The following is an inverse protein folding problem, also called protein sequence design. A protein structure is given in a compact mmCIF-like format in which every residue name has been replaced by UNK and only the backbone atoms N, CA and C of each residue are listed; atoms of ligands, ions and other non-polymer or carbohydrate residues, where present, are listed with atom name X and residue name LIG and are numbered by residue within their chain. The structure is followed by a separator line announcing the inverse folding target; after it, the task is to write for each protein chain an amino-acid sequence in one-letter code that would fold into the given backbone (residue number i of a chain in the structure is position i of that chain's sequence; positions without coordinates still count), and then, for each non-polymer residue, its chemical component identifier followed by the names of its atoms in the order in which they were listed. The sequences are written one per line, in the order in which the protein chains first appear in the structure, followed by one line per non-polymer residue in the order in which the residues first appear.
data_IF_482728130092
#
_entry.id   IF_482728130092
#
_cell.length_a   1.000
_cell.length_b   1.000
_cell.length_c   1.000
_cell.angle_alpha   90.00
_cell.angle_beta   90.00
_cell.angle_gamma   90.00
#
_symmetry.space_group_name_H-M   'P 1'
#
loop_
_entity.id
_entity.type
_entity.pdbx_description
1 polymer ?
#
# COMPACT_ATOMS: atom_id res chain seq x y z
N UNK A 1 5.98 6.55 20.36
CA UNK A 1 5.17 5.96 19.67
C UNK A 1 5.47 6.93 17.76
N UNK A 2 5.72 8.21 17.80
CA UNK A 2 5.83 8.70 16.47
C UNK A 2 6.70 7.88 15.45
N UNK A 3 7.83 7.22 16.02
CA UNK A 3 8.38 6.40 15.72
C UNK A 3 7.85 5.07 14.63
N UNK A 4 7.00 4.44 15.42
CA UNK A 4 6.34 3.24 15.09
C UNK A 4 5.20 3.74 14.26
N UNK A 5 4.88 4.72 14.85
CA UNK A 5 3.52 5.03 13.62
C UNK A 5 4.17 5.31 12.15
N UNK A 6 5.22 6.03 12.23
CA UNK A 6 6.13 6.29 10.53
C UNK A 6 7.15 4.97 10.14
N UNK A 7 7.29 3.84 10.89
CA UNK A 7 7.71 3.04 10.36
C UNK A 7 6.39 1.63 9.90
N UNK A 8 5.68 1.94 10.55
CA UNK A 8 4.31 0.90 10.38
C UNK A 8 3.58 1.74 9.27
N UNK A 9 3.40 2.77 9.39
CA UNK A 9 3.14 3.77 8.21
C UNK A 9 3.79 3.78 6.70
N UNK A 10 4.93 3.59 6.72
CA UNK A 10 6.08 3.44 5.54
C UNK A 10 5.50 1.87 4.99
N UNK A 11 5.46 1.07 5.80
CA UNK A 11 4.69 -0.46 5.08
C UNK A 11 3.74 -0.34 4.50
N UNK A 12 2.59 0.14 5.22
CA UNK A 12 1.61 0.17 4.79
C UNK A 12 1.24 0.79 3.16
N UNK A 13 2.37 1.94 3.27
CA UNK A 13 2.57 2.61 1.71
C UNK A 13 2.87 1.35 0.90
N UNK A 14 4.27 1.24 1.41
CA UNK A 14 4.69 -0.11 0.55
C UNK A 14 3.83 -0.76 -0.44
N UNK A 15 3.21 -1.41 0.76
CA UNK A 15 2.16 -2.92 0.52
C UNK A 15 1.34 -2.38 -0.24
N UNK A 16 0.80 -1.31 0.11
CA UNK A 16 -0.30 -0.98 -0.67
C UNK A 16 -0.36 -0.42 -2.31
N UNK A 17 1.17 0.07 -2.48
CA UNK A 17 1.38 0.46 -3.80
C UNK A 17 1.68 -0.82 -4.95
N UNK A 18 2.35 -1.79 -3.99
CA UNK A 18 2.44 -3.64 -4.91
C UNK A 18 1.38 -3.50 -4.83
N UNK A 19 0.26 -3.99 -4.34
CA UNK A 19 -0.92 -4.56 -4.63
C UNK A 19 -1.77 -3.65 -5.43
N UNK A 20 -1.74 -2.29 -5.71
CA UNK A 20 -2.04 -1.40 -6.78
C UNK A 20 -1.26 -2.06 -8.02
N UNK A 21 0.03 -1.67 -7.72
CA UNK A 21 0.85 -2.00 -9.20
C UNK A 21 0.59 -3.23 -9.95
N UNK A 22 0.22 -4.01 -8.97
CA UNK A 22 -0.50 -5.46 -9.20
C UNK A 22 -1.95 -5.38 -10.11
N UNK A 23 -2.69 -5.02 -9.33
CA UNK A 23 -4.20 -4.97 -9.58
C UNK A 23 -4.16 -4.00 -10.93
N UNK A 24 -3.31 -2.67 -11.61
CA UNK A 24 -3.03 -1.83 -12.49
C UNK A 24 -2.14 -2.97 -13.73
N UNK A 25 -1.65 -4.04 -13.82
CA UNK A 25 -0.74 -5.08 -14.48
C UNK A 25 0.42 -3.89 -14.27
N UNK A 26 1.18 -3.72 -13.69
CA UNK A 26 2.47 -2.93 -13.92
C UNK A 26 3.34 -4.20 -13.11
N UNK A 27 3.14 -4.36 -11.90
CA UNK A 27 4.21 -5.06 -11.32
C UNK A 27 3.52 -6.43 -11.72
N UNK A 28 4.72 -7.67 -11.77
CA UNK A 28 3.88 -9.01 -12.35
C UNK A 28 4.63 -10.08 -11.23
N UNK A 29 4.91 -9.75 -10.88
CA UNK A 29 5.66 -10.30 -9.57
C UNK A 29 5.09 -10.98 -8.22
N UNK A 30 4.76 -11.88 -7.61
CA UNK A 30 5.05 -13.32 -8.38
C UNK A 30 4.18 -13.46 -9.55
N UNK A 31 4.63 -14.41 -10.31
CA UNK A 31 3.56 -14.59 -11.63
C UNK A 31 2.37 -15.39 -11.74
N UNK A 32 2.60 -16.07 -10.31
CA UNK A 32 1.00 -16.68 -10.06
C UNK A 32 0.25 -15.72 -8.68
N UNK A 33 0.46 -14.82 -8.92
CA UNK A 33 -0.49 -13.82 -8.22
C UNK A 33 -1.70 -13.67 -8.55
N UNK A 34 -2.27 -13.90 -7.38
CA UNK A 34 -4.15 -13.84 -8.17
C UNK A 34 -4.83 -12.19 -8.14
N UNK A 35 -3.73 -11.65 -7.70
CA UNK A 35 -4.00 -9.86 -7.78
C UNK A 35 -3.92 -8.95 -9.17
N UNK A 36 -2.83 -9.75 -9.94
CA UNK A 36 -2.29 -9.19 -11.19
C UNK A 36 -3.75 -8.83 -12.21
N UNK A 37 -3.38 -8.07 -12.96
CA UNK A 37 -4.55 -7.63 -14.09
C UNK A 37 -5.65 -7.46 -13.54
N UNK A 38 -6.06 -7.69 -12.17
CA UNK A 38 -7.45 -7.37 -11.47
C UNK A 38 -7.68 -6.04 -10.60
N UNK A 39 -8.46 -5.53 -11.48
CA UNK A 39 -8.66 -3.35 -10.85
C UNK A 39 -9.46 -3.79 -9.31
N UNK A 40 -10.12 -5.10 -9.05
CA UNK A 40 -10.01 -5.06 -7.44
C UNK A 40 -9.07 -4.67 -6.27
N UNK A 41 -8.24 -4.96 -6.50
CA UNK A 41 -6.51 -4.93 -6.06
C UNK A 41 -6.21 -3.69 -6.52
N UNK A 42 -6.13 -2.65 -8.04
CA UNK A 42 -5.60 -1.39 -7.65
C UNK A 42 -6.54 -0.47 -6.64
N UNK A 43 -8.12 -0.80 -6.24
CA UNK A 43 -9.01 -0.18 -5.52
C UNK A 43 -8.16 -0.32 -4.05
N UNK A 44 -8.47 -1.98 -3.57
CA UNK A 44 -7.93 -2.38 -2.48
C UNK A 44 -6.61 -1.78 -2.25
N UNK A 45 -5.24 -1.63 -2.53
CA UNK A 45 -4.23 -1.25 -3.10
C UNK A 45 -4.53 -0.03 -2.48
N UNK A 46 -4.81 0.96 -3.21
CA UNK A 46 -4.65 2.21 -3.33
C UNK A 46 -5.28 3.00 -1.63
N UNK A 47 -6.50 2.12 -1.52
CA UNK A 47 -6.68 2.28 -0.04
C UNK A 47 -6.12 2.19 1.08
N UNK A 48 -5.27 1.06 0.77
CA UNK A 48 -3.96 0.56 1.61
C UNK A 48 -3.01 1.60 1.58
N UNK A 49 -2.59 2.12 0.58
CA UNK A 49 -1.56 3.10 0.34
C UNK A 49 -1.57 4.02 1.33
N UNK A 50 -2.98 4.56 0.95
CA UNK A 50 -3.97 5.84 2.01
C UNK A 50 -3.33 6.06 3.08
N UNK A 51 -4.33 5.23 3.87
CA UNK A 51 -4.04 4.74 5.19
C UNK A 51 -2.83 4.83 5.95
N UNK A 52 -2.12 3.90 5.06
CA UNK A 52 -0.30 4.33 5.52
C UNK A 52 0.04 5.64 5.30
N UNK A 53 -0.37 6.26 4.33
CA UNK A 53 0.11 7.78 4.40
C UNK A 53 -0.30 8.69 5.46
N UNK A 54 -2.08 8.56 5.57
CA UNK A 54 -2.51 8.97 6.83
C UNK A 54 -1.70 8.72 7.85
N UNK A 55 -1.18 7.46 8.44
CA UNK A 55 -0.59 7.05 9.62
C UNK A 55 0.58 7.82 9.58
N UNK A 56 1.14 8.24 8.57
CA UNK A 56 2.94 9.04 8.39
C UNK A 56 2.40 10.57 8.85
N UNK A 57 1.32 11.06 7.99
CA UNK A 57 0.86 12.37 8.47
C UNK A 57 0.75 12.45 9.83
N UNK A 58 -0.17 11.71 10.67
CA UNK A 58 -0.30 12.06 12.01
C UNK A 58 0.75 11.60 12.90
N UNK A 59 1.71 10.90 12.40
CA UNK A 59 2.84 10.61 13.10
C UNK A 59 3.95 11.98 13.69
N UNK A 60 3.75 12.71 12.23
CA UNK A 60 4.23 13.93 12.01
C UNK A 60 3.91 15.18 12.67
N UNK A 61 2.45 14.93 13.23
CA UNK A 61 1.73 15.85 13.54
C UNK A 61 1.44 15.48 15.63
N UNK A 62 2.44 14.93 15.78
CA UNK A 62 1.86 14.27 17.11
C UNK A 62 2.99 14.30 18.19
#
# INVERSE_FOLDING_TARGET
MRTLLLIVGIFIVLIGLIWTGQGAGIVRWPVQSFMIDQSKWMLYGGLTALGGALLIFLSRRS
#
